data_IF_562562777179
#
_entry.id   IF_562562777179
#
_cell.length_a   1.000
_cell.length_b   1.000
_cell.length_c   1.000
_cell.angle_alpha   90.00
_cell.angle_beta   90.00
_cell.angle_gamma   90.00
#
_symmetry.space_group_name_H-M   'P 1'
#
loop_
_entity.id
_entity.type
_entity.pdbx_description
1 polymer ?
#
# COMPACT_ATOMS: atom_id res chain seq x y z
N UNK A 1 -4.70 11.15 85.88
CA UNK A 1 -4.33 11.90 84.46
C UNK A 1 -4.12 10.46 83.55
N UNK A 2 -5.29 10.21 82.64
CA UNK A 2 -5.55 9.08 81.72
C UNK A 2 -4.05 9.49 80.75
N UNK A 3 -3.90 9.40 79.95
CA UNK A 3 -2.71 9.47 78.68
C UNK A 3 -3.09 8.39 77.56
N UNK A 4 -4.03 8.68 76.90
CA UNK A 4 -4.17 7.98 75.72
C UNK A 4 -3.45 8.34 74.40
N UNK A 5 -2.63 7.38 74.14
CA UNK A 5 -1.89 7.00 73.10
C UNK A 5 -2.44 7.17 71.67
N UNK A 6 -2.04 7.77 70.85
CA UNK A 6 -2.78 7.87 69.66
C UNK A 6 -1.80 7.36 68.62
N UNK A 7 -2.43 5.74 67.66
CA UNK A 7 -1.64 4.99 66.96
C UNK A 7 -1.76 6.06 65.53
N UNK A 8 -0.61 6.36 65.16
CA UNK A 8 -0.77 6.85 63.74
C UNK A 8 -0.50 5.95 62.79
N UNK A 9 -1.38 5.29 62.27
CA UNK A 9 -1.24 4.30 60.76
C UNK A 9 -1.06 4.95 59.17
N UNK A 10 0.19 4.52 59.33
CA UNK A 10 0.71 5.68 57.87
C UNK A 10 0.51 4.21 56.59
N UNK A 11 -0.56 4.46 55.78
CA UNK A 11 -0.80 3.71 54.71
C UNK A 11 0.05 4.23 53.78
N UNK A 12 1.36 3.78 53.40
CA UNK A 12 2.13 3.91 52.05
C UNK A 12 1.99 3.09 50.98
N UNK A 13 0.67 4.32 50.11
CA UNK A 13 0.56 3.67 48.83
C UNK A 13 1.72 3.79 47.82
N UNK A 14 1.90 2.31 47.82
CA UNK A 14 2.53 1.48 46.93
C UNK A 14 2.18 1.72 45.19
N UNK A 15 2.35 2.97 44.49
CA UNK A 15 1.85 3.19 43.07
C UNK A 15 2.58 2.09 42.49
N UNK A 16 2.34 1.52 42.14
CA UNK A 16 2.73 0.83 40.66
C UNK A 16 2.70 1.50 39.46
N UNK A 17 3.73 2.24 39.21
CA UNK A 17 4.15 2.44 37.44
C UNK A 17 3.99 1.33 37.11
N UNK A 18 3.15 0.65 36.53
CA UNK A 18 3.46 -0.14 35.41
C UNK A 18 3.96 0.56 33.96
N UNK A 19 5.10 -0.15 34.30
CA UNK A 19 6.49 0.11 32.90
C UNK A 19 5.21 -0.29 31.55
N UNK A 20 5.22 0.66 30.71
CA UNK A 20 4.09 0.23 29.83
C UNK A 20 5.28 -0.48 28.76
N UNK A 21 5.64 -1.50 28.65
CA UNK A 21 6.23 -2.18 28.24
C UNK A 21 6.30 -2.23 26.59
N UNK A 22 6.71 -0.99 25.54
CA UNK A 22 6.49 -0.53 24.43
C UNK A 22 6.76 -1.97 23.91
N UNK A 23 5.70 -2.66 22.97
CA UNK A 23 5.60 -3.97 22.14
C UNK A 23 6.20 -3.49 20.86
N UNK A 24 7.48 -4.54 20.38
CA UNK A 24 8.12 -3.91 19.24
C UNK A 24 7.93 -5.08 18.52
N UNK A 25 7.62 -4.99 17.03
CA UNK A 25 7.41 -5.77 16.03
C UNK A 25 8.69 -5.96 15.24
N UNK A 26 9.73 -6.99 14.77
CA UNK A 26 10.65 -7.41 14.28
C UNK A 26 10.24 -7.50 12.71
N UNK A 27 9.74 -6.90 11.46
CA UNK A 27 9.23 -6.93 10.66
C UNK A 27 10.39 -7.44 9.36
N UNK A 28 9.55 -8.15 7.95
CA UNK A 28 10.61 -8.40 7.07
C UNK A 28 9.82 -8.21 5.43
N UNK A 29 10.45 -7.22 4.85
CA UNK A 29 10.02 -6.68 3.69
C UNK A 29 11.59 -7.11 2.73
N UNK A 30 11.32 -6.62 1.07
CA UNK A 30 12.11 -7.02 0.25
C UNK A 30 12.43 -5.29 -0.17
N UNK A 31 13.17 -5.55 -0.97
CA UNK A 31 13.20 -3.96 -1.75
C UNK A 31 12.13 -3.85 -3.28
N UNK A 32 11.15 -3.13 -2.56
CA UNK A 32 9.87 -3.17 -3.55
C UNK A 32 9.64 -1.32 -3.91
N UNK A 33 10.70 -0.55 -4.53
CA UNK A 33 10.31 0.79 -5.01
C UNK A 33 9.20 1.24 -5.98
N UNK A 34 8.23 1.79 -5.15
CA UNK A 34 8.29 2.96 -3.73
C UNK A 34 7.44 1.97 -2.94
N UNK A 35 7.23 1.20 -2.68
CA UNK A 35 6.49 0.62 -1.65
C UNK A 35 7.22 0.26 0.14
N UNK A 36 8.44 -0.55 -0.52
CA UNK A 36 8.82 -1.04 0.62
C UNK A 36 10.55 -0.93 0.24
N UNK A 37 11.72 -0.33 1.20
CA UNK A 37 12.90 -0.05 0.89
C UNK A 37 13.84 -0.07 2.00
N UNK A 38 14.99 0.44 2.40
CA UNK A 38 15.68 0.84 2.94
C UNK A 38 15.41 2.39 3.30
N UNK A 39 15.66 2.25 5.22
CA UNK A 39 15.93 3.94 5.06
C UNK A 39 16.66 5.29 4.44
N UNK A 40 15.55 6.11 4.62
CA UNK A 40 16.72 7.46 3.16
C UNK A 40 15.94 6.75 1.96
N UNK A 41 15.06 5.83 1.59
CA UNK A 41 14.84 5.76 0.09
C UNK A 41 13.30 5.66 0.00
N UNK A 42 12.07 5.63 -0.73
CA UNK A 42 10.90 5.64 -0.84
C UNK A 42 10.06 4.16 -0.29
N UNK A 43 9.56 4.44 0.69
CA UNK A 43 8.84 3.24 1.34
C UNK A 43 7.66 3.22 1.78
N UNK A 44 7.33 4.26 1.37
CA UNK A 44 5.55 4.76 1.51
C UNK A 44 4.69 3.57 2.43
N UNK A 45 5.07 2.26 2.01
CA UNK A 45 3.99 1.31 2.30
C UNK A 45 4.45 1.09 4.20
N UNK A 46 5.93 1.37 4.35
CA UNK A 46 6.27 0.73 5.52
C UNK A 46 6.33 2.03 6.20
N UNK A 47 5.80 3.06 5.99
CA UNK A 47 5.77 4.61 6.57
C UNK A 47 4.21 4.50 6.87
N UNK A 48 3.33 3.83 5.86
CA UNK A 48 1.88 4.16 6.37
C UNK A 48 1.55 2.96 7.67
N UNK A 49 2.01 1.82 7.30
CA UNK A 49 2.09 0.88 8.75
C UNK A 49 2.20 1.62 10.19
N UNK A 50 4.13 1.92 10.02
CA UNK A 50 4.75 2.79 10.91
C UNK A 50 4.07 3.85 11.56
N UNK A 51 3.15 4.39 10.73
CA UNK A 51 2.13 5.56 11.32
C UNK A 51 0.86 5.23 12.14
N UNK A 52 0.46 3.98 11.95
CA UNK A 52 -0.67 3.38 12.32
C UNK A 52 -0.17 2.55 13.55
N UNK A 53 0.53 1.90 13.89
CA UNK A 53 1.29 1.03 14.96
C UNK A 53 1.81 2.00 15.99
N UNK A 54 1.92 3.04 15.48
CA UNK A 54 2.95 4.44 16.08
C UNK A 54 2.00 4.86 16.80
N UNK A 55 0.82 5.05 16.51
CA UNK A 55 -0.92 5.37 17.13
C UNK A 55 -1.14 4.79 18.18
N UNK A 56 -1.29 3.29 18.09
CA UNK A 56 -1.15 2.24 18.74
C UNK A 56 0.00 2.22 19.49
N UNK A 57 0.98 3.01 20.15
CA UNK A 57 2.25 2.68 21.01
C UNK A 57 3.01 1.20 20.42
N UNK A 58 2.62 0.85 19.54
CA UNK A 58 3.78 -0.19 18.79
C UNK A 58 4.36 0.10 17.72
N UNK A 59 6.13 -0.45 18.71
CA UNK A 59 7.33 -0.10 17.27
C UNK A 59 7.09 -1.11 16.13
N UNK A 60 7.66 -0.83 15.46
CA UNK A 60 8.24 -1.97 14.07
C UNK A 60 9.92 -1.45 13.67
N UNK A 61 10.43 -2.16 13.73
CA UNK A 61 11.75 -2.63 12.19
C UNK A 61 11.88 -3.66 11.45
N UNK A 62 11.47 -3.17 10.34
CA UNK A 62 11.52 -3.96 8.91
C UNK A 62 13.15 -3.95 8.51
N UNK A 63 13.35 -5.42 8.32
CA UNK A 63 14.92 -5.94 7.77
C UNK A 63 14.20 -5.97 5.85
N UNK A 64 15.26 -5.46 4.95
CA UNK A 64 15.36 -5.85 4.02
C UNK A 64 15.87 -6.85 3.61
N UNK A 65 15.28 -8.51 2.89
CA UNK A 65 16.15 -9.06 2.20
C UNK A 65 15.38 -9.11 0.53
N UNK A 66 16.52 -10.09 0.25
CA UNK A 66 16.16 -10.32 -1.59
C UNK A 66 15.06 -11.25 -1.41
N UNK A 67 14.48 -10.72 -2.76
CA UNK A 67 13.21 -11.24 -3.32
C UNK A 67 12.82 -13.20 -2.61
N UNK A 68 13.72 -13.60 -3.55
CA UNK A 68 13.99 -14.84 -3.34
C UNK A 68 13.79 -15.49 -1.10
N UNK A 69 14.11 -14.85 -0.84
CA UNK A 69 14.69 -14.46 0.83
C UNK A 69 13.06 -14.49 1.62
N UNK A 70 11.95 -13.51 0.67
CA UNK A 70 11.40 -12.91 1.58
C UNK A 70 10.23 -14.02 2.41
N UNK A 71 10.15 -15.01 1.42
CA UNK A 71 8.86 -16.39 2.15
C UNK A 71 9.11 -17.11 2.61
N UNK A 72 10.50 -17.35 2.60
CA UNK A 72 11.16 -18.85 3.76
C UNK A 72 11.73 -17.66 5.30
N UNK A 73 12.07 -16.18 5.06
CA UNK A 73 12.45 -15.45 6.01
C UNK A 73 10.62 -15.40 6.77
N UNK A 74 9.66 -14.72 6.10
CA UNK A 74 8.22 -14.68 6.67
C UNK A 74 7.85 -16.01 7.45
N UNK A 75 8.15 -17.46 7.27
CA UNK A 75 7.28 -18.06 7.39
C UNK A 75 8.42 -19.09 8.41
N UNK A 76 9.80 -18.48 8.56
CA UNK A 76 10.68 -19.31 9.75
C UNK A 76 10.63 -19.47 10.97
N UNK A 77 9.18 -18.10 11.46
CA UNK A 77 9.47 -17.87 12.35
C UNK A 77 10.37 -17.02 13.17
N UNK A 78 11.53 -16.41 12.44
CA UNK A 78 12.58 -15.15 12.42
C UNK A 78 12.15 -14.23 12.74
N UNK A 79 11.04 -13.80 12.11
CA UNK A 79 10.55 -12.69 12.35
C UNK A 79 8.63 -12.64 12.73
N UNK A 80 8.18 -11.65 13.14
CA UNK A 80 6.77 -11.22 14.22
C UNK A 80 6.07 -10.86 12.51
N UNK A 81 6.35 -11.03 11.32
CA UNK A 81 5.59 -10.40 10.52
C UNK A 81 6.29 -9.90 9.64
N UNK A 82 5.23 -9.02 8.46
CA UNK A 82 5.59 -7.91 7.40
C UNK A 82 4.54 -7.29 7.73
N UNK A 83 5.51 -5.89 7.25
CA UNK A 83 4.47 -4.79 6.89
C UNK A 83 3.59 -4.52 5.22
N UNK A 84 4.24 -5.65 4.51
CA UNK A 84 3.71 -5.46 3.29
C UNK A 84 3.66 -6.76 2.49
N UNK A 85 2.54 -7.23 2.89
CA UNK A 85 2.56 -8.72 2.03
C UNK A 85 0.98 -9.00 1.81
N UNK A 86 1.08 -9.44 0.47
CA UNK A 86 0.24 -9.92 -0.51
C UNK A 86 -0.79 -11.63 0.45
N UNK A 87 -1.55 -11.99 0.65
CA UNK A 87 -2.10 -12.80 1.76
C UNK A 87 -2.07 -14.19 0.34
N UNK A 88 -1.93 -15.23 1.25
CA UNK A 88 -1.65 -16.79 0.33
C UNK A 88 -2.14 -17.67 1.33
N UNK A 89 -3.14 -18.68 0.93
CA UNK A 89 -2.77 -19.87 2.13
C UNK A 89 -2.23 -20.48 2.52
N UNK A 90 -1.01 -20.47 2.26
CA UNK A 90 -0.02 -21.08 2.81
C UNK A 90 0.91 -19.79 4.39
N UNK A 91 0.92 -18.95 3.88
CA UNK A 91 0.84 -17.71 4.60
C UNK A 91 -0.12 -17.68 6.01
N UNK A 92 -1.38 -17.58 5.29
CA UNK A 92 -2.56 -17.23 6.03
C UNK A 92 -2.36 -18.74 7.55
N UNK A 93 -1.85 -19.61 6.61
CA UNK A 93 -1.57 -20.78 8.41
C UNK A 93 -0.96 -20.22 9.51
N UNK A 94 0.16 -19.58 9.61
CA UNK A 94 1.13 -18.63 10.53
C UNK A 94 0.64 -17.66 10.73
N UNK A 95 0.56 -16.73 10.00
CA UNK A 95 -0.29 -15.25 9.63
C UNK A 95 -1.15 -14.73 10.11
N UNK A 96 -1.37 -13.75 10.99
CA UNK A 96 -2.96 -12.97 10.93
C UNK A 96 -2.83 -11.92 9.91
N UNK A 97 -3.84 -11.47 9.01
CA UNK A 97 -3.65 -10.77 8.27
C UNK A 97 -4.60 -9.21 8.63
N UNK A 98 -4.35 -8.29 8.48
CA UNK A 98 -4.87 -7.14 9.19
C UNK A 98 -6.38 -6.79 7.52
N UNK A 99 -7.17 -5.89 7.73
CA UNK A 99 -7.82 -5.28 6.44
C UNK A 99 -6.81 -5.12 5.89
N UNK A 100 -6.73 -4.75 4.21
CA UNK A 100 -6.23 -4.66 3.24
C UNK A 100 -5.92 -2.82 3.55
N UNK A 101 -4.66 -2.43 3.54
CA UNK A 101 -4.56 -0.88 3.85
C UNK A 101 -4.13 -0.22 2.30
N UNK A 102 -3.77 -1.01 1.47
CA UNK A 102 -3.26 -0.43 0.09
C UNK A 102 -3.82 -1.70 -1.17
N UNK A 103 -3.87 -0.99 -2.42
CA UNK A 103 -4.28 -1.75 -3.78
C UNK A 103 -3.19 -1.83 -4.14
N UNK A 104 -2.43 -3.27 -4.74
CA UNK A 104 -1.66 -2.96 -5.70
C UNK A 104 -2.37 -3.79 -7.67
N UNK A 105 -2.19 -2.81 -8.19
CA UNK A 105 -2.34 -2.86 -9.80
C UNK A 105 -1.96 -3.38 -10.28
N UNK A 106 -1.28 -4.43 -10.73
CA UNK A 106 -0.32 -4.93 -11.92
C UNK A 106 -1.08 -4.75 -13.17
N UNK A 107 -0.63 -3.73 -13.89
CA UNK A 107 -0.35 -3.51 -15.27
C UNK A 107 0.36 -4.19 -16.15
N UNK A 108 0.52 -4.03 -17.70
CA UNK A 108 1.14 -4.59 -18.82
C UNK A 108 2.10 -3.30 -18.73
N UNK A 109 3.39 -3.49 -19.23
CA UNK A 109 4.38 -2.78 -19.79
C UNK A 109 5.11 -3.37 -20.65
N UNK A 110 4.79 -2.85 -22.55
CA UNK A 110 5.93 -3.09 -23.05
C UNK A 110 6.44 -2.53 -23.74
N UNK A 111 7.54 -2.55 -24.80
CA UNK A 111 8.03 -1.59 -25.06
C UNK A 111 7.20 -0.91 -26.13
N UNK A 112 8.04 0.68 -26.68
CA UNK A 112 7.81 1.89 -27.47
C UNK A 112 7.09 0.65 -28.45
N UNK A 113 6.04 0.94 -28.71
CA UNK A 113 5.14 0.55 -30.13
C UNK A 113 4.64 -0.70 -30.13
N UNK A 114 4.82 -1.51 -29.00
CA UNK A 114 4.58 -2.82 -28.83
C UNK A 114 2.82 -2.24 -28.26
N UNK A 115 1.71 -3.73 -27.89
CA UNK A 115 0.48 -3.09 -27.40
C UNK A 115 0.33 -3.78 -26.12
N UNK A 116 -0.01 -2.51 -25.24
CA UNK A 116 -0.20 -2.96 -23.79
C UNK A 116 -1.64 -2.80 -23.60
N UNK A 117 -2.39 -3.01 -24.66
CA UNK A 117 -4.01 -3.13 -24.11
C UNK A 117 -4.90 -4.57 -23.75
N UNK A 118 -3.86 -5.77 -23.90
CA UNK A 118 -4.54 -6.84 -23.11
C UNK A 118 -5.64 -6.58 -21.90
N UNK A 119 -6.99 -7.00 -21.84
CA UNK A 119 -7.74 -7.06 -20.62
C UNK A 119 -7.63 -8.31 -19.49
N UNK A 120 -6.69 -9.00 -20.10
CA UNK A 120 -6.86 -10.38 -19.22
C UNK A 120 -5.70 -11.08 -19.55
N UNK A 121 -4.94 -11.75 -18.68
CA UNK A 121 -3.42 -13.14 -19.01
C UNK A 121 -3.85 -14.17 -20.37
N UNK A 122 -5.06 -14.11 -20.50
CA UNK A 122 -5.21 -15.39 -21.40
C UNK A 122 -5.32 -14.33 -22.72
N UNK A 123 -5.05 -13.69 -22.91
CA UNK A 123 -5.21 -12.43 -24.30
C UNK A 123 -3.82 -12.90 -24.79
N UNK A 124 -2.56 -12.94 -23.24
CA UNK A 124 -1.17 -13.00 -24.14
C UNK A 124 -0.59 -14.36 -24.19
N UNK A 125 -1.71 -15.13 -24.30
CA UNK A 125 -0.84 -17.28 -24.17
C UNK A 125 -0.19 -16.93 -25.45
N UNK A 126 1.36 -17.50 -25.15
CA UNK A 126 2.52 -17.82 -26.20
C UNK A 126 3.26 -16.66 -26.01
N UNK A 127 2.88 -15.47 -24.79
CA UNK A 127 4.07 -14.04 -25.18
C UNK A 127 4.76 -14.89 -23.34
N UNK A 128 5.87 -13.83 -23.66
CA UNK A 128 6.74 -14.08 -22.74
C UNK A 128 6.83 -12.89 -21.67
N UNK A 129 6.36 -13.18 -20.34
CA UNK A 129 6.30 -11.91 -18.93
C UNK A 129 7.08 -12.16 -18.04
N UNK A 130 7.81 -11.13 -17.80
CA UNK A 130 8.68 -10.90 -17.04
C UNK A 130 7.95 -10.68 -15.48
N UNK A 131 8.20 -11.43 -14.29
CA UNK A 131 7.51 -11.38 -13.04
C UNK A 131 8.91 -11.28 -12.20
N UNK A 132 8.52 -10.91 -10.55
CA UNK A 132 9.46 -10.81 -9.71
C UNK A 132 9.29 -12.46 -8.90
N UNK A 133 10.52 -12.93 -8.59
CA UNK A 133 10.44 -14.31 -7.94
C UNK A 133 10.09 -14.02 -6.54
N UNK A 134 9.38 -14.84 -6.27
CA UNK A 134 8.70 -15.09 -4.29
C UNK A 134 7.57 -14.27 -4.15
N UNK A 135 7.04 -13.34 -4.85
CA UNK A 135 5.70 -12.92 -5.17
C UNK A 135 4.78 -13.82 -5.18
N UNK A 136 3.57 -13.30 -4.12
CA UNK A 136 2.57 -14.22 -4.41
C UNK A 136 1.44 -14.16 -5.35
N UNK A 137 1.84 -13.91 -6.65
CA UNK A 137 0.21 -13.94 -7.35
C UNK A 137 -0.49 -14.26 -7.62
N UNK A 138 -0.78 -15.10 -6.82
CA UNK A 138 -1.88 -16.21 -7.10
C UNK A 138 -2.12 -17.06 -7.85
N UNK A 139 -3.31 -18.17 -8.36
CA UNK A 139 -3.27 -19.05 -9.35
C UNK A 139 -3.45 -18.60 -10.74
N UNK A 140 -4.17 -17.16 -10.61
CA UNK A 140 -4.10 -16.24 -11.94
C UNK A 140 -3.20 -16.39 -12.60
N UNK A 141 -1.39 -16.27 -12.41
CA UNK A 141 -0.38 -16.49 -12.90
C UNK A 141 -0.62 -18.63 -13.29
N UNK A 142 -0.16 -19.20 -11.87
CA UNK A 142 -0.46 -20.51 -12.49
C UNK A 142 -0.87 -21.23 -13.76
N UNK A 143 -2.43 -20.55 -13.82
CA UNK A 143 -2.91 -21.25 -14.66
C UNK A 143 -3.55 -20.55 -15.70
N UNK A 144 -2.86 -18.77 -16.10
CA UNK A 144 -2.99 -18.66 -17.39
C UNK A 144 -1.78 -18.85 -18.69
N UNK A 145 -2.50 -18.67 -19.80
CA UNK A 145 -1.19 -19.00 -20.98
C UNK A 145 -0.06 -18.17 -21.16
N UNK A 146 0.09 -17.35 -20.74
CA UNK A 146 1.88 -17.05 -21.10
C UNK A 146 2.80 -17.69 -20.57
N UNK A 147 4.18 -17.25 -20.84
CA UNK A 147 5.51 -17.88 -20.53
C UNK A 147 6.11 -17.04 -19.38
N UNK A 148 5.87 -17.40 -18.62
CA UNK A 148 6.37 -16.50 -17.06
C UNK A 148 8.25 -16.38 -17.07
N UNK A 149 8.67 -15.61 -17.10
CA UNK A 149 10.28 -15.37 -17.12
C UNK A 149 10.27 -14.64 -15.67
N UNK A 150 11.06 -15.49 -14.42
CA UNK A 150 11.33 -14.90 -13.22
C UNK A 150 12.50 -13.95 -13.00
N UNK A 151 12.58 -13.04 -12.58
CA UNK A 151 13.44 -11.99 -12.52
C UNK A 151 13.42 -11.69 -11.01
N UNK A 152 14.93 -10.62 -10.34
CA UNK A 152 14.98 -10.61 -9.12
C UNK A 152 14.11 -9.44 -8.64
N UNK A 153 13.84 -8.24 -9.30
CA UNK A 153 13.85 -6.90 -8.89
C UNK A 153 12.75 -6.50 -9.98
N UNK A 154 11.70 -5.62 -9.63
CA UNK A 154 10.85 -5.00 -11.06
C UNK A 154 12.14 -4.15 -12.38
N UNK A 155 13.18 -3.82 -11.61
CA UNK A 155 14.36 -3.12 -12.40
C UNK A 155 14.86 -4.14 -13.34
N UNK A 156 15.31 -5.69 -12.78
CA UNK A 156 15.37 -6.60 -13.96
C UNK A 156 14.39 -7.13 -15.19
N UNK A 157 13.01 -6.61 -14.41
CA UNK A 157 11.77 -6.89 -15.14
C UNK A 157 11.78 -6.40 -16.32
N UNK A 158 12.46 -4.86 -15.99
CA UNK A 158 12.21 -4.01 -16.90
C UNK A 158 13.38 -4.08 -17.68
N UNK A 159 14.61 -4.23 -17.72
CA UNK A 159 15.70 -4.45 -18.27
C UNK A 159 15.91 -5.54 -19.19
N UNK A 160 15.26 -7.08 -18.38
CA UNK A 160 14.21 -8.14 -19.66
C UNK A 160 13.38 -7.22 -20.64
N UNK A 161 12.62 -6.98 -20.58
CA UNK A 161 12.05 -6.27 -21.29
C UNK A 161 12.43 -5.26 -22.32
N UNK A 162 13.93 -4.19 -21.65
CA UNK A 162 14.39 -3.59 -23.08
C UNK A 162 15.40 -4.40 -23.60
N UNK A 163 16.03 -5.13 -23.14
CA UNK A 163 17.05 -6.18 -24.26
C UNK A 163 15.81 -6.91 -24.91
N UNK A 164 15.28 -7.33 -25.19
CA UNK A 164 13.58 -8.44 -25.97
C UNK A 164 13.69 -9.59 -25.05
N UNK A 165 14.55 -9.57 -24.20
CA UNK A 165 14.02 -11.40 -23.59
C UNK A 165 12.95 -11.79 -23.44
N UNK A 166 12.01 -10.85 -22.80
CA UNK A 166 10.52 -11.06 -22.78
C UNK A 166 9.64 -9.61 -23.72
N UNK A 167 8.43 -10.49 -23.68
CA UNK A 167 7.53 -9.21 -24.64
C UNK A 167 6.55 -8.38 -23.65
N UNK A 168 6.47 -8.32 -22.37
CA UNK A 168 5.71 -7.84 -21.38
C UNK A 168 6.69 -8.08 -20.09
N UNK A 169 6.72 -6.87 -19.42
CA UNK A 169 6.60 -6.78 -18.04
C UNK A 169 5.05 -6.77 -17.05
N UNK A 170 4.70 -7.18 -16.35
CA UNK A 170 3.61 -7.26 -15.23
C UNK A 170 4.00 -6.70 -13.94
N UNK A 171 3.77 -5.31 -13.49
CA UNK A 171 4.39 -4.56 -12.89
C UNK A 171 3.51 -3.90 -12.31
N UNK A 172 3.67 -3.36 -11.01
CA UNK A 172 2.72 -1.87 -10.08
C UNK A 172 2.43 -1.02 -11.17
N UNK A 173 1.18 -0.22 -10.69
CA UNK A 173 1.13 0.87 -11.44
C UNK A 173 1.50 1.91 -10.94
N UNK A 174 1.58 1.95 -9.31
CA UNK A 174 2.81 2.84 -8.77
C UNK A 174 4.15 2.59 -8.43
N UNK A 175 4.62 1.77 -8.84
CA UNK A 175 6.17 1.48 -9.55
C UNK A 175 6.25 1.93 -10.99
N UNK A 176 5.18 1.73 -11.79
CA UNK A 176 5.45 2.55 -13.05
C UNK A 176 5.04 4.40 -13.01
N UNK A 177 4.03 4.53 -12.05
CA UNK A 177 4.77 5.58 -12.30
C UNK A 177 5.66 6.56 -11.42
N UNK A 178 6.06 5.80 -10.70
CA UNK A 178 7.31 6.51 -10.07
C UNK A 178 8.34 6.45 -11.06
N UNK A 179 8.58 5.21 -12.14
CA UNK A 179 9.36 5.44 -12.73
C UNK A 179 9.38 6.66 -13.90
N UNK A 180 8.13 6.56 -14.68
CA UNK A 180 7.62 7.78 -14.95
C UNK A 180 7.52 9.30 -14.34
N UNK A 181 7.72 9.28 -13.23
CA UNK A 181 8.17 10.66 -12.47
C UNK A 181 9.37 10.82 -12.33
N UNK A 182 10.21 10.04 -12.09
CA UNK A 182 12.03 10.22 -11.69
C UNK A 182 12.46 10.03 -13.20
N UNK A 183 11.92 9.40 -14.24
CA UNK A 183 12.63 9.27 -15.70
C UNK A 183 11.38 9.50 -17.27
N UNK A 184 11.20 10.68 -16.94
CA UNK A 184 9.74 11.14 -17.95
C UNK A 184 10.36 10.97 -19.62
N UNK A 185 11.64 10.80 -19.22
CA UNK A 185 12.30 11.19 -21.35
C UNK A 185 12.18 9.97 -21.83
N UNK A 186 12.96 8.98 -20.68
CA UNK A 186 13.22 7.27 -20.90
C UNK A 186 12.03 6.99 -20.92
N UNK A 187 11.31 6.87 -20.08
CA UNK A 187 9.98 5.87 -20.05
C UNK A 187 9.23 6.44 -21.50
N UNK A 188 8.96 7.80 -21.45
CA UNK A 188 8.15 7.69 -22.56
C UNK A 188 8.85 7.29 -24.52
N UNK A 189 10.43 7.59 -24.25
CA UNK A 189 10.94 6.88 -25.43
C UNK A 189 11.22 5.31 -25.60
N UNK A 190 11.11 4.79 -24.45
CA UNK A 190 11.19 3.23 -24.71
C UNK A 190 10.24 2.29 -24.12
N UNK A 191 9.09 2.75 -23.36
CA UNK A 191 7.92 1.74 -22.75
C UNK A 191 6.78 2.55 -23.06
N UNK A 192 5.90 1.58 -23.54
CA UNK A 192 4.42 1.40 -24.09
C UNK A 192 3.50 0.89 -22.17
N UNK A 193 2.84 1.59 -22.00
CA UNK A 193 2.64 1.41 -20.68
C UNK A 193 0.90 0.97 -20.73
N UNK A 194 0.32 -0.16 -20.74
CA UNK A 194 -0.81 -0.24 -20.36
C UNK A 194 -1.68 0.27 -19.04
N UNK A 195 -2.67 0.69 -19.50
CA UNK A 195 -3.94 1.13 -18.66
C UNK A 195 -4.85 0.21 -17.68
N UNK A 196 -5.44 -0.90 -17.97
CA UNK A 196 -5.95 -2.17 -17.77
C UNK A 196 -4.83 -2.75 -16.38
N UNK A 197 -5.60 -2.99 -15.46
CA UNK A 197 -4.81 -3.95 -14.48
C UNK A 197 -5.49 -5.45 -14.62
N UNK A 198 -4.16 -6.26 -15.05
CA UNK A 198 -4.58 -7.64 -15.50
C UNK A 198 -4.63 -8.24 -13.94
N UNK A 199 -4.09 -7.38 -13.02
CA UNK A 199 -4.05 -8.62 -11.60
C UNK A 199 -4.12 -7.36 -10.76
N UNK A 200 -4.92 -7.30 -9.77
CA UNK A 200 -5.32 -6.36 -8.25
C UNK A 200 -4.85 -7.59 -7.02
N UNK A 201 -3.83 -7.03 -6.48
CA UNK A 201 -3.68 -7.39 -4.79
C UNK A 201 -3.91 -6.51 -3.77
N UNK A 202 -4.58 -6.96 -2.54
CA UNK A 202 -4.79 -6.19 -1.48
C UNK A 202 -3.14 -6.52 -0.78
N UNK A 203 -2.79 -5.54 -0.16
CA UNK A 203 -1.13 -5.21 0.55
C UNK A 203 -1.87 -4.89 2.16
N UNK A 204 -2.11 -6.14 2.86
CA UNK A 204 -1.26 -6.53 4.43
C UNK A 204 -0.68 -5.94 5.69
N UNK A 205 -0.51 -5.80 6.52
CA UNK A 205 0.30 -6.07 7.73
C UNK A 205 -0.42 -7.06 8.15
N UNK A 206 0.72 -8.44 8.25
CA UNK A 206 0.72 -9.77 8.38
C UNK A 206 1.19 -9.43 10.08
N UNK A 207 0.75 -10.36 10.78
CA UNK A 207 1.35 -10.52 12.10
C UNK A 207 1.34 -12.11 12.35
N UNK A 208 2.53 -12.94 13.05
CA UNK A 208 2.59 -14.16 13.05
C UNK A 208 1.41 -14.34 14.16
N UNK A 209 0.41 -15.72 13.82
CA UNK A 209 -0.68 -15.96 14.67
C UNK A 209 0.22 -16.43 16.43
N UNK A 210 1.25 -17.31 16.55
CA UNK A 210 1.78 -17.53 17.92
C UNK A 210 2.09 -16.44 18.87
N UNK A 211 2.10 -15.30 18.22
CA UNK A 211 2.15 -13.94 19.27
C UNK A 211 1.37 -13.98 20.23
N UNK A 212 1.03 -13.52 21.38
CA UNK A 212 -0.23 -13.41 22.36
C UNK A 212 -0.52 -12.27 22.44
N UNK A 213 -0.13 -11.02 21.40
CA UNK A 213 -0.60 -10.00 21.21
C UNK A 213 -1.09 -9.98 19.93
N UNK A 214 -1.05 -10.43 18.74
CA UNK A 214 -1.21 -10.74 17.43
C UNK A 214 -2.48 -10.10 17.11
N UNK A 215 -3.78 -10.88 17.77
CA UNK A 215 -4.88 -10.27 17.11
C UNK A 215 -5.19 -8.97 17.75
N UNK A 216 -4.85 -8.39 18.84
CA UNK A 216 -4.66 -7.12 19.84
C UNK A 216 -4.31 -6.11 18.39
N UNK A 217 -2.79 -6.44 17.93
CA UNK A 217 -2.63 -5.75 17.52
C UNK A 217 -3.09 -5.56 15.95
N UNK A 218 -3.28 -6.61 15.57
CA UNK A 218 -3.83 -6.47 13.62
C UNK A 218 -5.42 -5.27 14.41
N UNK A 219 -6.40 -6.03 15.33
CA UNK A 219 -7.16 -5.67 15.31
C UNK A 219 -7.53 -3.63 15.64
N UNK A 220 -6.06 -3.57 16.85
CA UNK A 220 -6.10 -1.70 16.77
C UNK A 220 -5.64 -1.50 15.63
N UNK A 221 -4.85 -1.49 14.71
CA UNK A 221 -3.71 -1.28 13.53
C UNK A 221 -5.11 -1.03 12.44
N UNK A 222 -6.28 -1.71 12.70
CA UNK A 222 -7.43 -1.74 11.52
C UNK A 222 -8.48 -0.54 11.43
N UNK A 223 -8.42 -0.48 12.99
CA UNK A 223 -9.54 0.86 13.92
C UNK A 223 -8.21 2.07 13.33
N UNK A 224 -7.18 1.92 12.99
CA UNK A 224 -6.29 3.80 12.50
C UNK A 224 -6.42 3.65 11.27
N UNK A 225 -6.91 3.05 10.46
CA UNK A 225 -6.52 3.15 8.74
C UNK A 225 -7.93 4.16 8.50
N UNK A 226 -9.22 4.10 8.63
CA UNK A 226 -9.97 5.86 8.38
C UNK A 226 -9.51 6.64 9.30
N UNK A 227 -8.70 6.81 10.80
CA UNK A 227 -8.01 8.05 10.95
C UNK A 227 -7.03 8.31 10.00
N UNK A 228 -6.11 7.74 9.24
CA UNK A 228 -5.13 7.66 8.58
C UNK A 228 -5.51 8.40 7.21
N UNK A 229 -7.27 8.22 6.59
CA UNK A 229 -7.51 8.69 5.55
C UNK A 229 -7.98 10.18 5.86
N UNK A 230 -8.58 10.31 7.32
CA UNK A 230 -9.22 11.75 7.65
C UNK A 230 -8.05 12.88 7.87
N UNK A 231 -7.00 12.46 8.52
CA UNK A 231 -6.32 13.77 8.55
C UNK A 231 -5.47 13.65 7.70
N UNK A 232 -5.31 12.86 6.22
CA UNK A 232 -4.78 13.34 5.12
C UNK A 232 -3.15 12.29 5.17
N UNK A 233 -2.86 11.59 6.53
CA UNK A 233 -2.11 11.03 6.10
C UNK A 233 -1.51 9.85 5.03
N UNK A 234 -2.75 9.33 4.22
CA UNK A 234 -2.07 8.64 3.07
C UNK A 234 -2.09 9.39 2.10
N UNK A 235 -2.55 10.38 1.83
CA UNK A 235 -1.96 11.84 0.77
C UNK A 235 -0.76 12.25 0.73
N UNK A 236 -0.33 12.23 2.08
CA UNK A 236 1.05 12.85 2.27
C UNK A 236 2.15 11.85 2.16
N UNK A 237 1.73 10.62 2.33
CA UNK A 237 2.66 9.77 2.32
C UNK A 237 3.03 8.64 1.13
N UNK A 238 2.25 8.48 0.44
CA UNK A 238 1.45 8.14 -0.67
C UNK A 238 1.61 9.16 -2.20
N UNK A 239 1.97 10.65 -1.74
CA UNK A 239 2.15 11.68 -2.91
C UNK A 239 0.91 11.74 -4.26
N UNK A 240 -0.17 11.25 -3.25
CA UNK A 240 -1.71 11.14 -4.14
C UNK A 240 -2.56 12.23 -4.39
N UNK A 241 -2.73 12.64 -4.93
CA UNK A 241 -4.35 13.79 -5.16
C UNK A 241 -5.62 13.10 -4.37
N UNK A 242 -5.90 12.06 -4.86
CA UNK A 242 -7.03 11.71 -4.49
C UNK A 242 -6.79 9.97 -4.34
N UNK A 243 -7.79 9.50 -3.30
CA UNK A 243 -7.59 8.53 -2.96
C UNK A 243 -9.49 7.82 -3.12
N UNK A 244 -9.70 6.68 -3.39
CA UNK A 244 -10.98 5.88 -2.90
C UNK A 244 -10.89 5.07 -1.54
N UNK A 245 -11.74 5.34 -1.05
CA UNK A 245 -12.37 4.29 0.01
C UNK A 245 -13.26 4.55 0.83
N UNK A 246 -14.16 3.81 1.34
CA UNK A 246 -15.32 3.89 2.12
C UNK A 246 -15.18 4.37 3.09
N UNK A 247 -15.50 5.76 3.82
CA UNK A 247 -14.80 6.51 4.88
C UNK A 247 -15.66 6.63 6.05
N UNK A 248 -17.20 6.34 5.85
CA UNK A 248 -18.76 6.24 6.70
C UNK A 248 -18.56 4.85 6.94
N UNK A 249 -18.31 3.57 6.47
CA UNK A 249 -18.83 2.53 6.62
C UNK A 249 -19.94 1.79 5.86
N UNK A 250 -20.67 2.45 5.30
CA UNK A 250 -21.46 2.18 4.31
C UNK A 250 -21.06 1.26 3.21
N UNK A 251 -20.30 1.01 3.00
CA UNK A 251 -19.68 -0.53 2.04
C UNK A 251 -19.85 0.61 0.86
N UNK A 252 -19.86 1.31 0.32
CA UNK A 252 -20.12 2.83 -0.73
C UNK A 252 -18.96 3.29 -0.47
N UNK A 253 -17.63 3.38 -1.53
CA UNK A 253 -16.45 4.02 -1.64
C UNK A 253 -16.73 5.32 -2.18
N UNK A 254 -15.90 6.82 -1.19
CA UNK A 254 -15.91 8.19 -1.58
C UNK A 254 -14.23 8.45 -2.24
N UNK A 255 -14.45 9.13 -3.32
CA UNK A 255 -13.38 10.06 -3.55
C UNK A 255 -12.80 11.02 -2.21
N UNK A 256 -11.59 10.79 -1.80
CA UNK A 256 -11.56 11.69 -1.31
C UNK A 256 -10.65 12.41 -1.52
N UNK A 257 -9.91 13.82 -1.06
CA UNK A 257 -9.22 14.60 -1.64
C UNK A 257 -7.99 14.72 -0.73
N UNK A 258 -7.37 15.23 -1.36
CA UNK A 258 -5.48 15.34 -1.05
C UNK A 258 -5.68 16.33 0.40
N UNK A 259 -6.05 17.54 0.35
CA UNK A 259 -7.18 18.69 0.54
C UNK A 259 -8.44 19.17 0.30
N UNK A 260 -9.34 19.78 1.03
CA UNK A 260 -10.64 20.30 1.08
C UNK A 260 -10.88 21.28 -0.22
N UNK A 261 -9.65 22.10 -0.47
CA UNK A 261 -9.50 23.02 -1.51
C UNK A 261 -9.07 21.90 -2.56
N UNK A 262 -9.74 22.09 -3.79
CA UNK A 262 -9.38 21.36 -4.56
C UNK A 262 -8.97 21.86 -5.80
N UNK A 263 -8.67 21.62 -6.96
CA UNK A 263 -8.80 21.59 -8.47
C UNK A 263 -9.86 21.53 -9.06
N UNK A 264 -9.83 22.00 -10.48
CA UNK A 264 -11.90 23.11 -10.83
C UNK A 264 -12.01 21.47 -11.63
N UNK A 265 -11.34 20.26 -11.68
CA UNK A 265 -11.45 19.14 -12.41
C UNK A 265 -11.64 17.84 -11.75
N UNK A 266 -12.86 17.52 -12.25
CA UNK A 266 -13.19 16.08 -11.99
C UNK A 266 -12.26 15.29 -11.66
N UNK A 267 -11.64 14.53 -10.60
CA UNK A 267 -10.94 13.13 -10.84
C UNK A 267 -10.56 12.35 -11.61
N UNK A 268 -9.29 12.25 -12.74
CA UNK A 268 -9.58 11.18 -13.53
C UNK A 268 -9.24 9.65 -12.96
N UNK A 269 -8.55 9.77 -11.94
CA UNK A 269 -7.88 8.63 -11.17
C UNK A 269 -8.11 9.12 -9.59
N UNK A 270 -8.21 8.03 -9.11
CA UNK A 270 -7.93 7.74 -7.20
C UNK A 270 -7.33 6.65 -7.01
N UNK A 271 -6.65 6.70 -6.34
CA UNK A 271 -6.00 5.04 -5.42
C UNK A 271 -7.02 4.49 -4.57
N UNK A 272 -7.44 3.39 -4.88
CA UNK A 272 -8.61 2.48 -4.64
C UNK A 272 -7.68 2.13 -2.99
N UNK A 273 -7.89 2.39 -2.10
CA UNK A 273 -7.71 1.46 -0.40
C UNK A 273 -8.87 0.73 -0.08
N UNK A 274 -9.05 -0.70 0.06
CA UNK A 274 -9.67 -1.91 0.69
C UNK A 274 -9.91 -1.90 1.91
N UNK A 275 -11.23 -1.90 2.28
CA UNK A 275 -11.48 -1.47 3.61
C UNK A 275 -12.45 -3.02 3.65
N UNK A 276 -12.95 -3.61 2.99
CA UNK A 276 -13.89 -4.96 2.83
C UNK A 276 -12.97 -6.24 2.41
N UNK A 277 -13.28 -7.17 2.48
CA UNK A 277 -12.66 -8.63 1.33
C UNK A 277 -13.00 -8.62 -0.14
N UNK A 278 -11.51 -8.46 -0.40
CA UNK A 278 -11.64 -8.47 -1.90
C UNK A 278 -12.22 -9.06 -2.68
N UNK A 279 -12.77 -10.02 -2.14
CA UNK A 279 -13.47 -11.08 -3.02
C UNK A 279 -15.10 -10.76 -3.31
N UNK A 280 -15.32 -9.92 -2.31
CA UNK A 280 -16.58 -8.83 -2.80
C UNK A 280 -16.42 -7.43 -3.19
N UNK A 281 -15.23 -7.28 -3.73
CA UNK A 281 -15.13 -5.90 -4.45
C UNK A 281 -15.60 -5.54 -5.37
N UNK A 282 -16.60 -4.92 -5.90
CA UNK A 282 -17.04 -4.47 -6.85
C UNK A 282 -16.00 -3.53 -8.35
N UNK A 283 -15.90 -4.13 -9.40
CA UNK A 283 -15.32 -3.67 -10.46
C UNK A 283 -15.11 -2.29 -10.66
N UNK A 284 -14.24 -1.55 -10.68
CA UNK A 284 -14.22 -0.46 -10.15
C UNK A 284 -15.11 0.20 -11.30
N UNK A 285 -15.69 1.31 -10.57
CA UNK A 285 -17.01 2.01 -10.95
C UNK A 285 -15.98 3.33 -11.72
N UNK A 286 -17.12 3.49 -12.74
CA UNK A 286 -16.62 4.72 -13.73
C UNK A 286 -16.73 5.91 -12.80
N UNK A 287 -15.78 6.64 -12.63
CA UNK A 287 -15.61 7.89 -12.33
C UNK A 287 -16.87 8.47 -12.03
N UNK A 288 -17.57 8.76 -13.25
CA UNK A 288 -18.81 9.96 -13.22
C UNK A 288 -19.83 9.57 -12.40
N UNK A 289 -19.62 8.73 -11.41
CA UNK A 289 -20.46 8.03 -10.65
C UNK A 289 -20.46 8.02 -9.09
N UNK A 290 -19.14 8.47 -8.53
CA UNK A 290 -19.16 8.75 -7.68
C UNK A 290 -19.40 9.11 -5.97
N UNK A 291 -19.43 8.95 -5.31
CA UNK A 291 -19.67 9.88 -4.11
C UNK A 291 -17.80 10.64 -4.01
N UNK A 292 -18.11 12.00 -3.26
CA UNK A 292 -17.39 12.86 -2.91
C UNK A 292 -17.13 13.04 -1.68
N UNK A 293 -16.13 12.44 -0.65
CA UNK A 293 -15.89 13.47 0.92
C UNK A 293 -15.37 14.91 0.70
N UNK A 294 -15.83 15.74 1.37
CA UNK A 294 -14.95 17.15 0.57
C UNK A 294 -15.82 18.06 1.63
N UNK A 295 -15.31 18.66 2.65
CA UNK A 295 -15.28 19.42 3.70
C UNK A 295 -16.25 18.62 4.90
N UNK A 296 -15.84 17.74 4.69
CA UNK A 296 -16.60 16.91 6.10
C UNK A 296 -18.08 16.42 5.80
N UNK A 297 -18.43 16.58 4.43
CA UNK A 297 -19.69 16.27 3.78
C UNK A 297 -19.77 15.53 2.37
N UNK A 298 -20.74 14.12 2.31
CA UNK A 298 -20.56 13.56 1.57
C UNK A 298 -21.52 13.92 -0.03
N UNK A 299 -20.98 14.27 -1.03
CA UNK A 299 -21.51 14.40 -2.24
C UNK A 299 -21.80 13.56 -3.43
N UNK A 300 -23.21 13.10 -3.43
CA UNK A 300 -23.27 11.99 -4.89
C UNK A 300 -23.06 13.17 -5.94
N UNK A 301 -22.28 12.42 -6.64
CA UNK A 301 -21.58 12.95 -7.87
C UNK A 301 -20.85 14.19 -7.85
N UNK A 302 -19.74 14.62 -8.94
CA UNK A 302 -19.16 15.71 -8.79
C UNK A 302 -19.97 17.23 -8.86
N UNK A 303 -21.30 17.01 -10.08
CA UNK A 303 -21.86 18.16 -9.82
C UNK A 303 -22.37 18.55 -8.79
N UNK A 304 -22.92 18.07 -7.84
CA UNK A 304 -23.42 18.53 -6.57
C UNK A 304 -22.06 18.86 -5.78
N UNK A 305 -20.95 18.77 -5.78
CA UNK A 305 -19.65 19.50 -5.40
C UNK A 305 -20.01 20.92 -5.06
N UNK A 306 -19.85 21.85 -4.31
CA UNK A 306 -20.14 23.49 -4.08
C UNK A 306 -18.95 23.85 -5.22
N UNK A 307 -18.99 24.70 -5.76
CA UNK A 307 -18.01 25.10 -6.88
C UNK A 307 -16.92 25.69 -6.09
N UNK A 308 -16.90 26.32 -4.98
CA UNK A 308 -15.72 26.54 -3.41
C UNK A 308 -14.82 25.79 -3.76
N UNK A 309 -14.73 24.47 -3.88
CA UNK A 309 -14.13 22.88 -3.88
C UNK A 309 -13.64 22.58 -5.35
N UNK A 310 -14.41 23.29 -6.22
CA UNK A 310 -13.55 23.39 -7.98
C UNK A 310 -12.86 24.48 -7.87
N UNK A 311 -12.23 25.64 -7.07
CA UNK A 311 -11.34 26.20 -7.79
C UNK A 311 -9.70 26.11 -7.73
N UNK A 312 -9.46 25.99 -8.72
CA UNK A 312 -7.66 25.99 -8.52
C UNK A 312 -6.47 26.36 -7.32
N UNK A 313 -6.21 25.75 -6.47
CA UNK A 313 -4.92 26.72 -5.71
C UNK A 313 -4.00 27.00 -6.86
N UNK A 314 -3.73 28.28 -7.03
CA UNK A 314 -2.98 28.84 -7.88
C UNK A 314 -1.18 28.75 -6.69
N UNK A 315 -1.36 28.47 -6.07
CA UNK A 315 -0.02 28.36 -5.07
C UNK A 315 0.37 26.78 -4.67
N UNK A 316 -0.86 25.70 -4.95
CA UNK A 316 -0.12 24.66 -4.54
C UNK A 316 1.12 24.01 -5.54
N UNK A 317 1.79 23.32 -4.47
CA UNK A 317 3.20 22.41 -4.88
C UNK A 317 2.80 21.14 -5.29
N UNK A 318 2.96 21.01 -6.86
CA UNK A 318 3.33 20.06 -7.62
C UNK A 318 3.64 18.85 -6.74
N UNK A 319 2.49 17.91 -6.02
CA UNK A 319 3.07 16.98 -6.06
C UNK A 319 4.07 16.17 -6.41
N UNK A 320 3.83 15.76 -7.44
CA UNK A 320 4.58 15.32 -8.33
C UNK A 320 6.08 15.38 -8.35
N UNK A 321 6.62 16.69 -7.93
CA UNK A 321 7.65 17.32 -7.85
C UNK A 321 8.64 17.04 -6.47
N UNK A 322 7.87 16.56 -5.53
CA UNK A 322 9.16 16.26 -4.37
C UNK A 322 9.92 15.30 -4.73
N UNK A 323 10.89 16.23 -4.01
CA UNK A 323 12.62 15.39 -4.34
C UNK A 323 12.60 13.86 -3.88
N UNK A 324 12.05 13.12 -4.85
CA UNK A 324 12.53 11.50 -4.48
C UNK A 324 13.85 11.38 -4.79
N UNK A 325 14.52 10.64 -3.36
CA UNK A 325 15.83 10.29 -3.77
C UNK A 325 16.51 9.76 -4.56
N UNK A 326 17.93 9.69 -4.85
CA UNK A 326 18.27 8.76 -6.07
C UNK A 326 18.09 7.48 -6.27
N UNK A 327 17.20 7.39 -6.84
CA UNK A 327 16.84 5.64 -7.43
C UNK A 327 17.84 5.71 -8.46
N UNK A 328 18.86 4.61 -9.56
CA UNK A 328 19.27 4.35 -10.43
C UNK A 328 18.47 3.66 -11.14
N UNK A 329 17.76 3.70 -12.01
CA UNK A 329 17.28 2.96 -13.42
C UNK A 329 18.91 3.02 -14.27
N UNK A 330 19.31 1.54 -14.20
CA UNK A 330 20.27 1.48 -15.49
C UNK A 330 19.22 1.51 -16.47
N UNK A 331 18.92 2.11 -17.40
CA UNK A 331 18.63 1.70 -18.83
C UNK A 331 19.69 1.21 -19.77
#
# INVERSE_FOLDING_TARGET
>A
MRFTRALVVSIAVLSLAASAQTTELRLVSTAWTPFTNQGGQPRFALDLVEAALGRIGVKSTTTIVEAAQFTPSLLSGKFDGSAAAWKDADRERVLLFSQPYLENRLILVARRGGDASAAKLADLAGKRIAIVEGYSYGDAIDKSGPAFVRSRTDEDSVRLLLDGKVDYTLIDDLVVQYIVNNYPEEARARLQIGTTPLITRPLHLAVRRSRPDAESIVSRFNAQLRGLITDRTYHRLLHVDWIQADVDGDGIPEYVPQSDLMGKAEPKRAYNLFFTDPSTTPQPQPIVKGRFLIGGSIYDGWTTVPDRYKVEDPKRPDPNKATLGVFRFVW
#
